data_IF_147471931266
#
_entry.id   IF_147471931266
#
_cell.length_a   1.000
_cell.length_b   1.000
_cell.length_c   1.000
_cell.angle_alpha   90.00
_cell.angle_beta   90.00
_cell.angle_gamma   90.00
#
_symmetry.space_group_name_H-M   'P 1'
#
loop_
_entity.id
_entity.type
_entity.pdbx_description
1 polymer ?
#
# COMPACT_ATOMS: atom_id res chain seq x y z
N UNK A 1 8.63 14.23 -23.53
CA UNK A 1 8.85 12.82 -23.36
C UNK A 1 9.09 11.98 -21.92
N UNK A 2 9.80 12.15 -21.43
CA UNK A 2 9.81 12.17 -19.89
C UNK A 2 8.80 11.91 -19.31
N UNK A 3 7.91 12.97 -19.08
CA UNK A 3 6.51 13.51 -18.73
C UNK A 3 5.60 12.47 -19.14
N UNK A 4 5.31 11.94 -20.12
CA UNK A 4 4.31 11.36 -20.63
C UNK A 4 4.34 10.16 -20.01
N UNK A 5 5.57 9.38 -19.79
CA UNK A 5 6.01 8.22 -19.02
C UNK A 5 5.03 7.62 -17.94
N UNK A 6 5.11 9.31 -16.82
CA UNK A 6 4.69 9.31 -15.66
C UNK A 6 2.91 9.12 -15.83
N UNK A 7 2.56 9.56 -17.14
CA UNK A 7 0.65 9.32 -17.23
C UNK A 7 0.38 8.81 -17.02
N UNK A 8 -1.18 8.61 -16.61
CA UNK A 8 -2.04 7.29 -16.73
C UNK A 8 -3.04 6.96 -17.24
N UNK A 9 -3.29 8.39 -18.37
CA UNK A 9 -4.99 8.43 -19.12
C UNK A 9 -5.15 7.15 -19.35
N UNK A 10 -6.25 7.14 -19.72
CA UNK A 10 -7.01 5.67 -20.09
C UNK A 10 -6.47 4.10 -19.10
N UNK A 11 -5.77 4.15 -17.59
CA UNK A 11 -5.65 3.14 -17.25
C UNK A 11 -6.53 3.48 -16.14
N UNK A 12 -7.13 1.94 -15.55
CA UNK A 12 -7.97 1.82 -14.26
C UNK A 12 -7.16 1.34 -13.33
N UNK A 13 -7.52 2.06 -12.12
CA UNK A 13 -6.38 1.62 -11.31
C UNK A 13 -7.45 1.27 -9.23
N UNK A 14 -7.44 0.25 -8.87
CA UNK A 14 -8.05 0.44 -7.62
C UNK A 14 -7.12 -0.19 -6.32
N UNK A 15 -7.48 0.63 -5.35
CA UNK A 15 -6.55 1.10 -3.92
C UNK A 15 -7.59 0.49 -3.28
N UNK A 16 -6.53 -0.33 -2.63
CA UNK A 16 -7.43 -0.93 -1.14
C UNK A 16 -6.89 -0.08 -0.13
N UNK A 17 -7.71 0.40 1.08
CA UNK A 17 -7.57 0.91 2.04
C UNK A 17 -7.45 2.29 1.43
N UNK A 18 -8.61 2.71 0.65
CA UNK A 18 -8.04 3.95 -0.03
C UNK A 18 -8.73 5.31 0.42
N UNK A 19 -9.05 5.24 2.20
CA UNK A 19 -10.21 6.08 2.36
C UNK A 19 -9.44 6.99 3.36
N UNK A 20 -8.33 6.83 3.63
CA UNK A 20 -7.28 7.85 4.58
C UNK A 20 -5.71 7.53 4.53
N UNK A 21 -5.38 8.47 5.09
CA UNK A 21 -3.58 8.17 4.82
C UNK A 21 -3.10 8.09 3.51
N UNK A 22 -2.22 7.19 3.78
CA UNK A 22 -1.56 6.14 1.98
C UNK A 22 -2.26 6.21 0.81
N UNK A 23 -3.26 5.27 1.55
CA UNK A 23 -3.73 5.13 0.55
C UNK A 23 -5.27 5.82 -0.30
N UNK A 24 -5.24 6.93 0.65
CA UNK A 24 -5.98 8.16 0.40
C UNK A 24 -5.04 8.78 -0.80
N UNK A 25 -4.22 9.74 -0.15
CA UNK A 25 -3.02 10.29 -1.09
C UNK A 25 -3.03 9.31 -2.18
N UNK A 26 -2.18 7.94 -2.61
CA UNK A 26 -2.12 7.24 -3.55
C UNK A 26 -3.64 7.23 -4.62
N UNK A 27 -4.72 7.42 -4.17
CA UNK A 27 -6.18 7.26 -5.21
C UNK A 27 -5.97 8.97 -5.81
N UNK A 28 -5.81 9.45 -4.96
CA UNK A 28 -5.38 11.20 -5.46
C UNK A 28 -4.20 11.22 -6.60
N UNK A 29 -3.34 10.87 -5.70
CA UNK A 29 -2.48 10.83 -7.23
C UNK A 29 -2.38 10.29 -8.12
N UNK A 30 -2.41 8.93 -7.95
CA UNK A 30 -3.08 8.21 -9.14
C UNK A 30 -4.49 8.64 -10.57
N UNK A 31 -5.27 9.33 -9.57
CA UNK A 31 -6.19 10.08 -10.01
C UNK A 31 -5.80 11.63 -11.00
N UNK A 32 -5.06 12.40 -10.33
CA UNK A 32 -3.95 13.38 -10.77
C UNK A 32 -3.30 13.23 -12.37
N UNK A 33 -2.77 12.08 -12.37
CA UNK A 33 -1.79 11.22 -13.17
C UNK A 33 -2.72 11.20 -14.35
N UNK A 34 -4.29 10.59 -14.04
CA UNK A 34 -5.28 10.21 -15.26
C UNK A 34 -5.51 9.43 -15.29
N UNK A 35 -5.19 8.10 -14.87
CA UNK A 35 -6.21 7.25 -14.11
C UNK A 35 -7.73 7.31 -13.30
N UNK A 36 -8.32 6.30 -14.31
CA UNK A 36 -10.06 5.78 -13.46
C UNK A 36 -9.65 5.06 -12.03
N UNK A 37 -9.78 5.86 -11.39
CA UNK A 37 -9.58 5.23 -9.79
C UNK A 37 -10.88 4.43 -8.79
N UNK A 38 -10.96 3.57 -8.89
CA UNK A 38 -11.57 2.75 -7.80
C UNK A 38 -11.25 2.97 -6.11
N UNK A 39 -11.82 3.14 -5.58
CA UNK A 39 -11.25 2.70 -3.83
C UNK A 39 -11.81 1.82 -3.14
N UNK A 40 -11.33 0.76 -2.17
CA UNK A 40 -11.81 -0.13 -1.66
C UNK A 40 -12.03 0.22 -0.06
N UNK A 41 -12.64 0.40 0.76
CA UNK A 41 -12.40 -0.17 2.34
C UNK A 41 -13.46 -0.95 2.67
N UNK A 42 -13.22 -1.36 4.05
CA UNK A 42 -14.27 -2.49 4.56
C UNK A 42 -14.72 -1.19 5.27
N UNK A 43 -14.93 -0.03 5.87
CA UNK A 43 -16.00 0.86 6.72
C UNK A 43 -16.50 1.39 5.30
N UNK A 44 -18.13 1.41 5.43
CA UNK A 44 -18.84 1.89 4.45
C UNK A 44 -18.80 3.84 4.68
N UNK A 45 -18.57 3.94 6.14
CA UNK A 45 -18.87 5.82 6.27
C UNK A 45 -17.18 6.47 5.98
N UNK A 46 -16.40 5.76 6.61
CA UNK A 46 -14.80 5.98 6.10
C UNK A 46 -14.64 6.52 4.37
N UNK A 47 -15.32 5.29 3.75
CA UNK A 47 -15.81 5.23 2.46
C UNK A 47 -16.40 6.51 2.04
N UNK A 48 -17.31 6.63 2.34
CA UNK A 48 -18.34 7.51 1.70
C UNK A 48 -17.38 8.85 1.68
N UNK A 49 -17.06 9.10 3.25
CA UNK A 49 -16.32 10.29 3.43
C UNK A 49 -14.52 10.37 2.27
N UNK A 50 -14.15 9.29 2.11
CA UNK A 50 -13.21 9.53 1.10
C UNK A 50 -13.41 9.76 -0.06
N UNK A 51 -14.47 9.30 -0.76
CA UNK A 51 -14.93 9.75 -2.09
C UNK A 51 -15.27 10.84 -2.06
N UNK A 52 -15.77 11.75 -1.06
CA UNK A 52 -16.30 12.76 -1.03
C UNK A 52 -15.39 13.91 -1.16
N UNK A 53 -14.44 13.56 -0.12
CA UNK A 53 -13.17 14.50 -0.23
C UNK A 53 -12.67 14.30 -1.58
N UNK A 54 -12.23 13.35 -2.80
CA UNK A 54 -11.54 13.38 -3.79
C UNK A 54 -12.16 14.13 -4.55
N UNK A 55 -13.64 13.60 -4.86
CA UNK A 55 -14.45 13.83 -5.63
C UNK A 55 -14.60 15.89 -5.25
N UNK A 56 -14.17 16.12 -4.17
CA UNK A 56 -14.40 17.80 -4.04
C UNK A 56 -12.88 18.16 -5.13
N UNK A 57 -11.88 17.17 -5.21
CA UNK A 57 -10.62 17.76 -5.48
C UNK A 57 -11.17 18.01 -7.61
N UNK A 58 -12.09 17.34 -8.08
CA UNK A 58 -12.65 16.94 -8.70
C UNK A 58 -11.99 15.74 -9.78
N UNK A 59 -11.48 14.90 -8.90
CA UNK A 59 -11.58 13.58 -9.67
C UNK A 59 -12.80 12.45 -9.69
N UNK A 60 -12.84 12.03 -10.86
CA UNK A 60 -13.85 10.98 -10.98
C UNK A 60 -13.65 9.74 -10.27
N UNK A 61 -14.05 9.64 -8.74
CA UNK A 61 -13.50 8.33 -8.30
C UNK A 61 -14.35 7.46 -8.00
N UNK A 62 -14.44 5.96 -7.82
CA UNK A 62 -15.74 5.08 -7.71
C UNK A 62 -14.96 4.39 -6.28
N UNK A 63 -16.33 3.77 -5.77
CA UNK A 63 -15.83 3.22 -4.10
C UNK A 63 -16.46 1.76 -4.11
N UNK A 64 -15.88 0.99 -3.69
CA UNK A 64 -16.24 -0.38 -3.20
C UNK A 64 -16.44 -0.67 -1.68
N UNK A 65 -17.24 -1.20 -0.85
CA UNK A 65 -17.44 -1.72 0.20
C UNK A 65 -16.70 -3.29 0.37
N UNK A 66 -15.27 -3.14 0.68
CA UNK A 66 -14.43 -4.44 0.00
C UNK A 66 -13.51 -4.76 1.52
N UNK A 67 -13.84 -6.07 2.47
CA UNK A 67 -12.89 -6.37 3.47
C UNK A 67 -11.86 -7.33 2.95
N UNK A 68 -10.61 -7.50 2.51
CA UNK A 68 -9.54 -7.77 2.12
C UNK A 68 -9.25 -9.03 2.07
N UNK A 69 -9.68 -9.47 3.46
CA UNK A 69 -9.19 -11.10 3.91
C UNK A 69 -10.65 -11.87 3.82
N UNK A 70 -11.68 -11.56 2.61
CA UNK A 70 -12.54 -12.65 2.21
C UNK A 70 -12.06 -12.63 0.64
N UNK A 71 -11.51 -13.76 0.29
CA UNK A 71 -10.60 -14.48 -0.75
C UNK A 71 -11.99 -14.59 -1.88
N UNK A 72 -12.74 -14.65 -1.30
CA UNK A 72 -13.98 -14.64 -2.38
C UNK A 72 -14.82 -13.35 -2.44
N UNK A 73 -14.80 -12.18 -1.96
CA UNK A 73 -15.46 -10.78 -2.09
C UNK A 73 -14.49 -10.44 -3.51
N UNK A 74 -13.02 -10.73 -2.62
CA UNK A 74 -11.77 -9.71 -3.25
C UNK A 74 -11.71 -10.73 -4.88
N UNK A 75 -12.10 -11.52 -5.09
CA UNK A 75 -12.42 -12.27 -6.67
C UNK A 75 -14.11 -11.84 -7.17
N UNK A 76 -14.50 -12.06 -6.58
CA UNK A 76 -16.14 -11.05 -7.53
C UNK A 76 -16.02 -9.24 -7.70
N UNK A 77 -15.02 -8.82 -6.89
CA UNK A 77 -14.69 -7.49 -6.70
C UNK A 77 -13.99 -7.04 -8.16
N UNK A 78 -12.58 -8.00 -8.34
CA UNK A 78 -11.68 -8.30 -9.88
C UNK A 78 -12.60 -8.66 -10.60
N UNK A 79 -13.36 -9.66 -10.77
CA UNK A 79 -14.24 -10.23 -11.95
C UNK A 79 -14.94 -8.98 -12.92
N UNK A 80 -16.37 -8.34 -11.40
CA UNK A 80 -17.17 -7.42 -11.63
C UNK A 80 -16.38 -6.57 -12.87
N UNK A 81 -15.02 -5.98 -12.35
CA UNK A 81 -14.60 -5.16 -13.52
C UNK A 81 -13.87 -5.21 -14.27
N UNK A 82 -13.54 -6.44 -14.28
CA UNK A 82 -13.08 -7.10 -15.32
C UNK A 82 -11.27 -6.54 -15.02
N UNK A 83 -10.80 -6.62 -13.45
CA UNK A 83 -9.43 -6.41 -13.34
C UNK A 83 -9.67 -5.01 -13.38
N UNK A 84 -7.88 -4.53 -13.30
CA UNK A 84 -7.79 -3.19 -13.08
C UNK A 84 -6.48 -3.60 -13.80
N UNK A 85 -5.96 -1.93 -14.06
CA UNK A 85 -4.78 -2.11 -15.17
C UNK A 85 -3.27 -1.30 -13.63
N UNK A 86 -3.67 -1.21 -13.11
CA UNK A 86 -2.88 -0.80 -11.52
C UNK A 86 -3.63 -1.60 -10.47
N UNK A 87 -2.70 -1.93 -9.33
CA UNK A 87 -3.62 -2.63 -7.99
C UNK A 87 -2.37 -1.53 -7.36
N UNK A 88 -3.10 -1.33 -6.23
CA UNK A 88 -2.59 -0.45 -4.88
C UNK A 88 -2.68 -1.67 -3.96
N UNK A 89 -1.91 -2.33 -2.95
CA UNK A 89 -2.32 -2.80 -2.11
C UNK A 89 -2.01 -2.25 -0.99
N UNK A 90 -2.54 -1.46 -0.30
CA UNK A 90 -2.51 -0.62 0.90
C UNK A 90 -3.55 -0.90 1.63
N UNK A 91 -4.48 -1.42 1.91
CA UNK A 91 -5.08 -2.00 3.47
C UNK A 91 -4.17 -3.13 4.78
N UNK A 92 -4.09 -2.43 5.72
CA UNK A 92 -3.27 -2.74 6.54
C UNK A 92 -3.69 -2.26 7.62
N UNK A 93 -2.82 -3.23 8.78
CA UNK A 93 -3.37 -2.94 10.03
C UNK A 93 -1.88 -2.78 10.84
N UNK A 94 -1.53 -1.98 11.78
CA UNK A 94 -0.47 -2.01 13.06
C UNK A 94 -1.16 -1.49 14.27
N UNK A 95 -0.73 -2.87 15.05
CA UNK A 95 -1.25 -2.96 16.41
C UNK A 95 0.34 -2.65 17.05
N UNK A 96 0.73 -1.61 17.96
CA UNK A 96 1.83 -1.55 18.51
C UNK A 96 2.11 -2.07 19.86
N UNK A 97 3.44 -1.95 20.38
CA UNK A 97 3.37 -2.10 21.76
C UNK A 97 2.53 -3.58 22.72
N UNK A 98 2.57 -4.59 22.36
CA UNK A 98 2.28 -5.81 22.79
C UNK A 98 3.92 -6.90 22.59
N UNK A 99 4.50 -6.87 23.96
CA UNK A 99 5.48 -7.46 23.90
C UNK A 99 5.27 -9.71 23.20
N UNK A 100 6.20 -9.94 22.00
CA UNK A 100 6.11 -10.81 21.46
C UNK A 100 5.37 -12.05 22.27
N UNK A 101 5.64 -12.14 23.47
CA UNK A 101 5.69 -13.07 24.55
C UNK A 101 3.82 -13.18 25.01
N UNK A 102 3.32 -12.13 24.54
CA UNK A 102 1.98 -11.53 25.12
C UNK A 102 1.46 -11.55 23.82
N UNK A 103 1.82 -11.51 22.99
CA UNK A 103 0.23 -11.14 21.54
C UNK A 103 -0.45 -12.97 21.52
N UNK A 104 -1.43 -12.09 21.72
CA UNK A 104 -2.37 -13.22 21.33
C UNK A 104 -2.69 -13.56 19.76
N UNK A 105 -3.32 -15.21 19.92
CA UNK A 105 -3.09 -15.48 18.28
C UNK A 105 -3.99 -15.15 17.74
N UNK A 106 -5.18 -14.61 18.59
CA UNK A 106 -6.21 -13.71 17.37
C UNK A 106 -5.52 -12.37 16.59
N UNK A 107 -4.71 -11.92 17.73
CA UNK A 107 -3.92 -10.79 17.33
C UNK A 107 -3.07 -10.82 16.20
N UNK A 108 -2.13 -12.21 16.52
CA UNK A 108 -1.02 -12.26 15.66
C UNK A 108 -2.03 -12.42 13.98
N UNK A 109 -3.05 -13.53 13.78
CA UNK A 109 -3.67 -13.88 13.01
C UNK A 109 -4.21 -13.01 12.10
N UNK A 110 -4.95 -11.72 13.27
CA UNK A 110 -5.17 -10.91 12.33
C UNK A 110 -4.69 -9.55 11.67
N UNK A 111 -3.43 -9.30 12.06
CA UNK A 111 -2.43 -9.05 11.62
C UNK A 111 -1.89 -9.84 10.17
N UNK A 112 -1.69 -10.65 10.02
CA UNK A 112 -1.38 -11.43 9.05
C UNK A 112 -2.42 -11.69 7.86
N UNK A 113 -3.38 -11.56 8.43
CA UNK A 113 -4.95 -11.49 7.53
C UNK A 113 -4.69 -10.91 6.75
N UNK A 114 -4.88 -9.27 7.74
CA UNK A 114 -5.59 -8.37 6.53
C UNK A 114 -4.01 -7.83 5.46
N UNK A 115 -2.28 -7.88 6.72
CA UNK A 115 -1.31 -7.15 5.86
C UNK A 115 -0.43 -8.58 4.98
N UNK A 116 -1.11 -9.69 4.79
CA UNK A 116 -0.28 -10.51 4.15
C UNK A 116 -1.07 -11.41 3.29
N UNK A 117 -2.49 -12.07 3.58
CA UNK A 117 -3.25 -12.58 3.07
C UNK A 117 -4.05 -12.16 2.15
N UNK A 118 -4.63 -10.31 2.45
CA UNK A 118 -5.47 -9.88 1.67
C UNK A 118 -4.49 -9.08 0.64
N UNK A 119 -2.97 -8.82 0.94
CA UNK A 119 -2.41 -8.17 -0.10
C UNK A 119 -2.39 -9.37 -1.64
N UNK A 120 -2.26 -10.97 -0.62
CA UNK A 120 -1.99 -11.99 -1.71
C UNK A 120 -3.55 -12.15 -2.40
N UNK A 121 -4.30 -11.97 -1.35
CA UNK A 121 -5.81 -12.08 -2.63
C UNK A 121 -6.39 -11.36 -3.18
N UNK A 122 -5.81 -10.19 -3.25
CA UNK A 122 -5.89 -8.93 -4.30
C UNK A 122 -5.26 -9.40 -5.18
N UNK A 123 -3.59 -9.26 -4.99
CA UNK A 123 -2.79 -9.59 -5.86
C UNK A 123 -3.08 -11.14 -7.15
N UNK A 124 -3.43 -11.88 -6.59
CA UNK A 124 -3.84 -13.27 -6.99
C UNK A 124 -5.11 -13.08 -8.01
N UNK A 125 -6.30 -11.76 -7.61
CA UNK A 125 -7.37 -11.82 -8.27
C UNK A 125 -7.40 -10.60 -9.31
N UNK A 126 -6.90 -10.09 -9.00
CA UNK A 126 -6.65 -8.61 -9.55
C UNK A 126 -5.14 -8.94 -11.24
N UNK A 127 -4.63 -9.93 -10.88
CA UNK A 127 -3.45 -10.30 -11.45
C UNK A 127 -3.62 -11.49 -12.23
N UNK A 128 -4.78 -11.88 -12.19
CA UNK A 128 -5.39 -13.13 -13.31
C UNK A 128 -5.67 -12.25 -14.49
N UNK A 129 -6.53 -11.33 -14.42
CA UNK A 129 -6.92 -10.23 -15.19
C UNK A 129 -5.61 -9.50 -16.10
N UNK A 130 -4.58 -9.00 -15.33
CA UNK A 130 -3.13 -8.21 -16.15
C UNK A 130 -2.45 -9.08 -16.51
N UNK A 131 -2.46 -10.59 -16.05
CA UNK A 131 -1.54 -11.68 -17.05
C UNK A 131 -2.53 -11.90 -17.86
N UNK A 132 -3.95 -12.46 -18.56
CA UNK A 132 -4.40 -12.73 -19.05
C UNK A 132 -4.47 -11.12 -20.56
N UNK A 133 -4.69 -10.43 -19.38
CA UNK A 133 -4.09 -9.06 -20.90
C UNK A 133 -2.85 -8.60 -21.39
N UNK A 134 -1.66 -9.49 -20.31
CA UNK A 134 -0.26 -9.32 -20.87
C UNK A 134 0.29 -7.91 -20.54
N UNK A 135 -0.66 -7.50 -19.18
CA UNK A 135 0.14 -5.96 -18.85
C UNK A 135 -0.88 -5.79 -17.88
N UNK A 136 0.41 -5.16 -16.49
CA UNK A 136 -0.62 -4.89 -15.44
C UNK A 136 0.73 -3.89 -14.78
N UNK A 137 0.23 -3.46 -13.25
CA UNK A 137 1.16 -3.13 -12.30
C UNK A 137 0.85 -3.10 -11.23
N UNK A 138 1.36 -3.85 -10.35
CA UNK A 138 0.79 -4.18 -8.93
C UNK A 138 1.93 -3.50 -8.15
N UNK A 139 1.49 -2.40 -7.16
CA UNK A 139 2.17 -1.52 -6.02
C UNK A 139 2.05 -2.06 -4.49
N UNK A 140 2.64 -3.05 -3.98
CA UNK A 140 2.50 -3.26 -2.78
C UNK A 140 2.87 -2.31 -1.38
N UNK A 141 1.76 -1.78 -0.32
CA UNK A 141 2.35 -1.00 0.65
C UNK A 141 2.98 -1.83 1.58
N UNK A 142 4.00 -1.99 1.83
CA UNK A 142 5.12 -3.02 2.64
C UNK A 142 5.68 -1.88 3.47
N UNK A 143 6.92 -1.75 4.46
CA UNK A 143 7.33 -0.89 5.50
C UNK A 143 8.61 -0.99 5.11
N UNK A 144 9.73 -0.50 5.79
CA UNK A 144 10.86 -0.16 6.48
C UNK A 144 11.16 -1.19 7.56
N UNK A 145 10.03 -1.31 8.45
CA UNK A 145 9.65 -2.63 9.39
C UNK A 145 9.76 -4.26 8.69
N UNK A 146 9.79 -3.94 7.26
CA UNK A 146 10.23 -5.47 6.78
C UNK A 146 11.54 -5.84 6.62
N UNK A 147 12.60 -4.22 6.54
CA UNK A 147 14.12 -4.68 6.44
C UNK A 147 15.40 -4.46 8.41
N UNK A 148 14.05 -3.57 9.28
CA UNK A 148 14.33 -3.49 10.19
C UNK A 148 13.71 -3.67 11.42
N UNK A 149 14.14 -3.86 12.83
CA UNK A 149 12.93 -4.04 13.76
C UNK A 149 13.29 -2.84 14.46
N UNK A 150 12.26 -2.21 14.57
CA UNK A 150 11.18 -0.71 14.76
C UNK A 150 12.09 -0.65 16.82
N UNK A 151 12.19 0.86 16.89
CA UNK A 151 12.16 0.98 18.17
C UNK A 151 11.47 2.13 18.53
N UNK A 152 11.07 2.67 19.72
CA UNK A 152 11.11 1.09 20.84
C UNK A 152 9.97 0.57 21.19
N UNK A 153 8.74 0.18 20.08
CA UNK A 153 7.82 -0.50 20.12
C UNK A 153 8.34 -1.38 19.75
N UNK A 154 7.56 -3.00 20.80
CA UNK A 154 7.55 -4.31 20.43
C UNK A 154 6.75 -4.47 19.36
N UNK A 155 6.87 -4.88 18.50
CA UNK A 155 5.60 -5.55 17.08
C UNK A 155 6.21 -6.69 16.35
N UNK A 156 6.69 -7.44 16.80
CA UNK A 156 7.03 -8.72 15.90
C UNK A 156 6.22 -9.16 14.96
N UNK A 157 4.56 -9.36 15.10
CA UNK A 157 3.67 -9.56 14.14
C UNK A 157 3.42 -8.97 12.97
N UNK A 158 4.01 -7.01 12.99
CA UNK A 158 3.92 -6.58 12.05
C UNK A 158 4.90 -6.02 11.52
N UNK A 159 6.54 -6.72 12.02
CA UNK A 159 7.37 -6.55 11.23
C UNK A 159 7.18 -7.91 10.16
N UNK A 160 7.19 -8.90 10.79
CA UNK A 160 6.65 -10.33 10.32
C UNK A 160 6.04 -10.48 8.93
N UNK A 161 5.13 -9.25 8.66
CA UNK A 161 3.82 -9.70 8.17
C UNK A 161 4.38 -8.65 6.63
N UNK A 162 5.09 -7.42 6.96
CA UNK A 162 5.80 -6.37 6.27
C UNK A 162 6.95 -7.00 5.20
N UNK A 163 7.98 -7.92 6.22
CA UNK A 163 8.58 -8.77 5.91
C UNK A 163 8.14 -9.67 4.80
N UNK A 164 7.09 -10.54 5.13
CA UNK A 164 6.28 -11.57 4.19
C UNK A 164 6.05 -11.06 3.06
N UNK A 165 5.38 -9.45 3.05
CA UNK A 165 4.77 -8.82 2.03
C UNK A 165 6.17 -8.41 0.65
N UNK A 166 7.66 -7.98 1.26
CA UNK A 166 8.07 -7.62 0.34
C UNK A 166 8.91 -9.29 -0.10
N UNK A 167 9.14 -10.27 -0.05
CA UNK A 167 8.83 -11.51 -0.35
C UNK A 167 8.13 -11.88 -1.16
N UNK A 168 6.58 -11.64 -0.79
CA UNK A 168 5.71 -11.92 -1.62
C UNK A 168 5.63 -11.33 -3.18
N UNK A 169 5.67 -9.74 -3.03
CA UNK A 169 6.81 -8.87 -4.13
C UNK A 169 7.73 -9.41 -4.99
N UNK A 170 8.65 -9.87 -4.26
CA UNK A 170 9.62 -10.26 -5.13
C UNK A 170 9.10 -11.75 -6.09
N UNK A 171 8.76 -13.10 -5.19
CA UNK A 171 7.89 -14.05 -6.07
C UNK A 171 7.09 -13.55 -6.88
N UNK A 172 5.88 -12.90 -6.69
CA UNK A 172 4.95 -12.65 -8.02
C UNK A 172 5.35 -11.94 -8.83
N UNK A 173 6.73 -10.99 -8.77
CA UNK A 173 7.72 -10.27 -9.36
C UNK A 173 8.25 -11.07 -10.66
N UNK A 174 8.88 -12.35 -10.20
CA UNK A 174 9.75 -13.47 -10.68
C UNK A 174 8.81 -14.19 -11.30
N UNK A 175 7.29 -14.43 -11.00
CA UNK A 175 6.71 -15.48 -11.53
C UNK A 175 5.77 -14.80 -12.72
N UNK A 176 5.71 -13.68 -12.74
CA UNK A 176 5.16 -12.86 -13.66
C UNK A 176 5.59 -11.56 -15.26
N UNK A 177 6.52 -11.78 -14.61
CA UNK A 177 7.16 -10.43 -15.19
C UNK A 177 7.56 -11.06 -16.49
N UNK A 178 8.14 -12.48 -17.10
CA UNK A 178 7.90 -12.51 -18.83
C UNK A 178 6.10 -12.43 -19.08
N UNK A 179 5.63 -12.02 -18.43
CA UNK A 179 4.27 -12.10 -18.90
C UNK A 179 3.20 -10.86 -18.85
N UNK A 180 3.92 -10.08 -18.50
CA UNK A 180 4.19 -8.35 -18.98
C UNK A 180 3.31 -7.45 -17.25
N UNK A 181 3.43 -8.36 -16.12
CA UNK A 181 2.38 -7.67 -15.07
C UNK A 181 4.12 -7.39 -14.09
N UNK A 182 4.12 -6.33 -13.79
CA UNK A 182 5.14 -5.72 -12.90
C UNK A 182 4.91 -5.84 -11.53
N UNK A 183 5.67 -6.44 -10.19
CA UNK A 183 5.08 -6.14 -9.09
C UNK A 183 6.35 -5.23 -8.11
N UNK A 184 6.06 -4.67 -7.79
CA UNK A 184 6.64 -3.57 -6.80
C UNK A 184 6.17 -3.08 -4.94
N UNK A 185 6.95 -3.35 -4.54
CA UNK A 185 6.65 -2.21 -3.16
C UNK A 185 7.77 -0.94 -2.79
N UNK A 186 6.07 -0.10 -2.20
CA UNK A 186 7.30 1.07 -1.12
C UNK A 186 7.21 0.47 -0.12
N UNK A 187 8.28 0.68 0.88
CA UNK A 187 8.45 0.56 2.23
C UNK A 187 8.99 1.56 3.29
N UNK A 188 8.03 2.47 3.61
CA UNK A 188 7.50 3.82 3.84
C UNK A 188 8.19 3.58 5.33
N UNK A 189 8.30 4.43 6.17
CA UNK A 189 9.11 5.17 7.49
C UNK A 189 7.79 5.64 7.84
N UNK A 190 7.70 6.31 9.26
CA UNK A 190 6.65 6.73 10.25
C UNK A 190 6.26 7.78 9.25
N UNK A 191 4.63 7.91 9.01
CA UNK A 191 3.85 8.72 8.07
C UNK A 191 3.19 9.33 8.93
N UNK A 192 3.07 10.40 8.18
CA UNK A 192 1.94 11.33 9.28
C UNK A 192 0.51 11.40 8.55
N UNK A 193 -0.08 10.15 9.68
CA UNK A 193 -1.47 9.16 8.75
C UNK A 193 -2.10 9.03 10.25
N UNK A 194 -3.47 8.66 10.02
CA UNK A 194 -4.07 8.07 11.17
C UNK A 194 -3.65 7.00 12.23
N UNK A 195 -2.75 5.73 11.45
CA UNK A 195 -2.45 4.72 11.75
C UNK A 195 -1.18 5.02 12.70
N UNK A 196 -0.86 6.04 12.66
CA UNK A 196 0.57 7.12 13.69
C UNK A 196 0.02 7.80 14.55
N UNK A 197 -1.37 8.08 15.03
CA UNK A 197 -1.53 9.34 15.04
C UNK A 197 -1.63 9.08 16.71
N UNK A 198 -1.47 7.92 17.38
CA UNK A 198 -1.10 7.37 18.61
C UNK A 198 -0.26 7.69 19.25
N UNK A 199 0.94 8.15 19.16
CA UNK A 199 1.97 8.64 18.88
C UNK A 199 1.99 10.18 19.15
N UNK A 200 1.43 10.98 20.47
CA UNK A 200 1.77 12.13 20.96
C UNK A 200 3.06 12.83 20.71
N UNK A 201 3.05 13.76 19.69
CA UNK A 201 4.43 14.70 19.56
C UNK A 201 5.39 14.94 20.59
N UNK A 202 4.47 15.19 22.06
CA UNK A 202 5.58 15.08 23.04
C UNK A 202 6.00 13.78 23.31
N UNK A 203 5.70 12.76 23.47
CA UNK A 203 6.08 11.25 23.87
C UNK A 203 7.49 11.07 23.30
N UNK A 204 7.61 9.97 24.10
CA UNK A 204 9.08 9.77 24.16
C UNK A 204 9.18 8.75 22.44
N UNK A 205 8.27 8.00 22.51
CA UNK A 205 8.35 7.43 20.97
C UNK A 205 8.58 7.92 20.50
N UNK A 206 7.77 9.56 19.98
CA UNK A 206 7.84 10.27 18.72
C UNK A 206 8.65 11.18 18.55
N UNK A 207 9.45 11.33 19.60
CA UNK A 207 10.86 11.75 20.06
C UNK A 207 11.96 10.89 19.14
N UNK A 208 11.79 9.44 19.55
CA UNK A 208 12.59 8.31 18.97
C UNK A 208 12.97 7.97 17.65
N UNK A 209 11.51 8.07 17.05
CA UNK A 209 11.23 8.11 15.47
C UNK A 209 11.86 9.16 14.78
N UNK A 210 11.67 10.53 15.30
CA UNK A 210 12.39 11.53 14.73
C UNK A 210 13.83 11.71 15.05
N UNK A 211 14.47 11.28 16.36
CA UNK A 211 15.75 11.28 15.86
C UNK A 211 16.22 9.98 14.96
N UNK A 212 15.41 8.97 15.28
CA UNK A 212 16.59 8.16 14.10
C UNK A 212 16.09 8.30 12.94
N UNK A 213 15.22 9.52 12.19
CA UNK A 213 15.13 9.42 10.93
C UNK A 213 16.42 10.55 10.66
N UNK A 214 17.19 10.35 9.50
CA UNK A 214 18.18 11.39 9.42
C UNK A 214 17.54 12.55 9.06
N UNK A 215 15.95 12.77 8.07
CA UNK A 215 15.31 14.02 7.44
C UNK A 215 14.54 14.59 8.56
N UNK A 216 14.91 14.42 10.18
CA UNK A 216 14.75 14.69 11.32
C UNK A 216 12.98 15.23 11.62
N UNK A 217 11.78 14.02 10.69
CA UNK A 217 10.72 14.17 10.75
C UNK A 217 10.04 13.13 10.03
N UNK A 218 8.80 13.46 10.53
CA UNK A 218 8.09 12.20 9.54
C UNK A 218 7.71 12.20 8.13
N UNK A 219 7.21 11.18 7.55
CA UNK A 219 7.22 11.74 6.05
C UNK A 219 5.62 11.84 5.95
N UNK A 220 5.32 12.45 4.50
CA UNK A 220 3.69 12.52 4.32
C UNK A 220 3.52 11.61 3.61
N UNK A 221 1.72 11.35 3.55
CA UNK A 221 1.25 10.50 2.99
C UNK A 221 1.44 10.54 1.19
N UNK A 222 1.80 11.84 0.75
CA UNK A 222 2.17 12.52 -0.75
C UNK A 222 3.05 11.99 -0.97
N UNK A 223 4.53 11.88 0.18
CA UNK A 223 5.62 12.00 -0.51
C UNK A 223 6.04 10.28 -0.57
N UNK A 224 4.45 9.19 -0.07
CA UNK A 224 4.76 7.45 -0.56
C UNK A 224 4.14 7.73 -1.70
N UNK A 225 2.66 8.74 -2.25
CA UNK A 225 1.73 7.93 -3.23
C UNK A 225 2.72 8.78 -4.53
N UNK A 226 3.60 9.21 -4.52
CA UNK A 226 4.67 10.29 -5.38
C UNK A 226 5.15 8.63 -6.33
N UNK A 227 5.96 7.59 -5.11
CA UNK A 227 6.54 6.74 -5.23
C UNK A 227 5.57 5.86 -5.87
N UNK A 228 4.65 5.54 -5.45
CA UNK A 228 3.63 4.69 -5.76
C UNK A 228 3.16 5.01 -7.59
N UNK A 229 2.66 6.24 -7.36
CA UNK A 229 2.42 6.57 -8.94
C UNK A 229 3.63 6.40 -9.88
N UNK A 230 4.98 6.39 -9.78
CA UNK A 230 6.04 6.28 -10.89
C UNK A 230 6.00 5.37 -10.56
N UNK A 231 5.88 4.01 -9.88
CA UNK A 231 6.22 2.01 -10.00
C UNK A 231 4.48 1.94 -10.68
N UNK A 232 3.82 2.23 -10.42
CA UNK A 232 2.61 2.54 -11.45
C UNK A 232 2.67 2.10 -12.64
N UNK A 233 3.44 3.68 -13.45
CA UNK A 233 3.37 4.35 -14.16
C UNK A 233 4.70 3.49 -15.52
N UNK A 234 4.62 3.93 -16.88
CA UNK A 234 5.55 3.41 -17.62
C UNK A 234 7.07 4.16 -17.70
N UNK A 235 7.34 5.10 -16.43
CA UNK A 235 8.31 5.68 -15.95
C UNK A 235 9.09 4.35 -15.51
N UNK A 236 8.74 3.81 -14.64
CA UNK A 236 9.31 2.47 -14.05
C UNK A 236 9.14 1.30 -14.75
N UNK A 237 8.99 1.05 -16.26
CA UNK A 237 8.63 -0.14 -16.86
C UNK A 237 9.81 -0.96 -16.76
N UNK A 238 11.50 -0.80 -16.62
CA UNK A 238 11.85 -1.46 -16.03
C UNK A 238 12.20 -2.41 -14.66
N UNK A 239 11.41 -1.52 -13.81
CA UNK A 239 11.35 -1.83 -12.12
C UNK A 239 10.51 -3.19 -12.12
N UNK A 240 10.72 -4.29 -11.40
CA UNK A 240 9.96 -4.82 -10.91
C UNK A 240 11.06 -6.29 -9.95
N UNK A 241 10.05 -6.52 -9.10
CA UNK A 241 10.42 -6.68 -7.66
C UNK A 241 11.37 -6.03 -7.02
N UNK A 242 11.09 -5.23 -6.92
CA UNK A 242 12.18 -3.57 -6.32
C UNK A 242 11.05 -3.59 -4.67
N UNK A 243 11.61 -3.64 -3.71
CA UNK A 243 11.36 -2.62 -2.49
C UNK A 243 12.05 -1.41 -2.07
N UNK A 244 11.24 -0.51 -2.88
CA UNK A 244 11.70 1.12 -2.87
C UNK A 244 11.66 1.63 -1.64
N UNK A 245 12.36 1.95 -0.78
CA UNK A 245 12.09 2.72 0.85
C UNK A 245 11.88 4.12 0.15
N UNK A 246 11.24 4.84 1.42
CA UNK A 246 10.83 5.80 1.55
C UNK A 246 10.71 6.59 3.07
N UNK A 247 11.64 6.00 3.08
CA UNK A 247 12.19 6.62 5.04
C UNK A 247 12.97 7.56 5.67
N UNK A 248 13.03 8.44 4.72
CA UNK A 248 13.96 9.58 5.30
C UNK A 248 15.00 9.13 5.42
N UNK A 249 15.45 8.47 5.07
CA UNK A 249 17.24 7.51 5.46
C UNK A 249 17.07 6.65 6.79
N UNK A 250 16.47 7.14 7.70
CA UNK A 250 15.69 5.51 8.57
C UNK A 250 16.42 4.16 9.04
N UNK A 251 16.77 3.83 7.62
CA UNK A 251 17.68 2.22 7.63
C UNK A 251 19.11 2.26 7.17
N UNK A 252 19.64 3.38 6.93
CA UNK A 252 20.86 3.76 6.94
C UNK A 252 21.98 3.65 7.51
N UNK A 253 21.55 3.69 9.07
CA UNK A 253 22.27 3.22 10.18
C UNK A 253 21.79 1.91 11.29
#
# INVERSE_FOLDING_TARGET
MYANRLRLDGRTAFVTGGVQGIGWACADALAEFGAAVTIADRDEALLTRGLDALRAKGHAIDGLVLDVTDPTAVTQAADARGGADILVNNAGIARSDTPAEEVADEHWRNVLDVNLNGTFWCARAFGRHMLARGKGSIVNIGSMSGFIVNRPQPQSYYNASKAAVHQLTRSLAAEWADRGVRVNAVAPTYIATPLNAFADQESEMYRRWIDGTPQARLGEPEEVASVVAFLASDAASLMTGSIVLADGGYSCW
#
